data_IF_328698029445
#
_entry.id   IF_328698029445
#
_cell.length_a   1.000
_cell.length_b   1.000
_cell.length_c   1.000
_cell.angle_alpha   90.00
_cell.angle_beta   90.00
_cell.angle_gamma   90.00
#
_symmetry.space_group_name_H-M   'P 1'
#
loop_
_entity.id
_entity.type
_entity.pdbx_description
1 polymer ?
#
# COMPACT_ATOMS: atom_id res chain seq x y z
N UNK A 1 -6.96 9.83 -13.39
CA UNK A 1 -8.22 9.52 -14.16
C UNK A 1 -8.35 9.29 -15.48
N UNK A 2 -8.98 7.96 -15.82
CA UNK A 2 -9.46 7.39 -17.08
C UNK A 2 -10.63 7.62 -17.44
N UNK A 3 -10.20 7.36 -19.16
CA UNK A 3 -10.50 7.72 -20.16
C UNK A 3 -12.34 6.92 -20.18
N UNK A 4 -13.03 7.70 -20.87
CA UNK A 4 -14.72 6.86 -20.51
C UNK A 4 -15.02 6.77 -22.14
N UNK A 5 -14.32 6.88 -23.20
CA UNK A 5 -14.23 6.60 -24.39
C UNK A 5 -14.78 5.06 -24.48
N UNK A 6 -15.73 4.57 -25.46
CA UNK A 6 -16.11 3.05 -26.03
C UNK A 6 -15.16 2.41 -26.14
N UNK A 7 -14.66 2.74 -26.57
CA UNK A 7 -12.53 1.77 -27.06
C UNK A 7 -12.18 1.55 -25.62
N UNK A 8 -12.32 2.39 -24.55
CA UNK A 8 -11.21 1.97 -23.47
C UNK A 8 -12.31 1.27 -22.45
N UNK A 9 -13.78 1.69 -22.62
CA UNK A 9 -14.69 0.75 -21.53
C UNK A 9 -14.60 -0.43 -22.52
N UNK A 10 -14.79 -0.72 -23.53
CA UNK A 10 -14.51 -2.21 -24.13
C UNK A 10 -13.57 -2.66 -23.90
N UNK A 11 -12.20 -2.19 -23.57
CA UNK A 11 -11.16 -2.82 -23.09
C UNK A 11 -11.01 -3.16 -21.61
N UNK A 12 -11.63 -2.10 -21.08
CA UNK A 12 -11.49 -2.77 -19.29
C UNK A 12 -12.38 -3.41 -19.04
N UNK A 13 -13.57 -3.31 -19.80
CA UNK A 13 -15.06 -4.92 -19.68
C UNK A 13 -14.17 -6.20 -20.02
N UNK A 14 -13.49 -6.20 -21.27
CA UNK A 14 -12.65 -7.53 -21.47
C UNK A 14 -11.91 -8.02 -20.72
N UNK A 15 -10.94 -6.98 -20.14
CA UNK A 15 -10.17 -7.45 -19.32
C UNK A 15 -10.55 -8.29 -17.75
N UNK A 16 -11.65 -7.27 -17.33
CA UNK A 16 -12.05 -7.37 -16.70
C UNK A 16 -12.94 -8.98 -15.95
N UNK A 17 -13.69 -9.09 -17.29
CA UNK A 17 -14.10 -9.76 -17.71
C UNK A 17 -13.44 -11.90 -17.49
N UNK A 18 -12.42 -11.24 -18.31
CA UNK A 18 -11.29 -12.48 -18.44
C UNK A 18 -10.46 -12.97 -16.83
N UNK A 19 -10.12 -11.58 -16.35
CA UNK A 19 -9.92 -12.01 -14.87
C UNK A 19 -10.49 -12.42 -13.78
N UNK A 20 -11.96 -11.96 -14.12
CA UNK A 20 -12.89 -12.64 -13.03
C UNK A 20 -13.03 -14.29 -13.28
N UNK A 21 -13.44 -14.39 -14.48
CA UNK A 21 -13.26 -15.99 -15.00
C UNK A 21 -12.34 -16.66 -14.50
N UNK A 22 -10.97 -16.20 -15.00
CA UNK A 22 -9.64 -16.71 -14.32
C UNK A 22 -9.53 -16.67 -13.00
N UNK A 23 -10.20 -15.85 -12.13
CA UNK A 23 -9.99 -15.86 -10.37
C UNK A 23 -11.05 -15.88 -9.45
N UNK A 24 -11.92 -16.46 -9.69
CA UNK A 24 -13.48 -16.60 -8.87
C UNK A 24 -13.45 -17.44 -8.33
N UNK A 25 -12.60 -18.75 -8.94
CA UNK A 25 -12.91 -20.41 -8.43
C UNK A 25 -11.82 -20.34 -7.10
N UNK A 26 -10.89 -19.38 -6.79
CA UNK A 26 -10.30 -19.60 -5.77
C UNK A 26 -10.43 -19.13 -4.39
N UNK A 27 -10.66 -20.22 -3.22
CA UNK A 27 -11.35 -20.34 -2.41
C UNK A 27 -10.54 -19.07 -1.33
N UNK A 28 -9.84 -18.58 -1.40
CA UNK A 28 -9.07 -17.47 -1.10
C UNK A 28 -9.58 -15.61 -1.31
N UNK A 29 -9.74 -16.10 -2.54
CA UNK A 29 -11.10 -14.75 -2.74
C UNK A 29 -11.87 -14.48 -2.26
N UNK A 30 -12.46 -12.77 -1.81
CA UNK A 30 -12.84 -12.48 -0.64
C UNK A 30 -13.60 -11.16 -1.26
N UNK A 31 -13.39 -10.73 -2.28
CA UNK A 31 -13.59 -9.46 -2.46
C UNK A 31 -12.97 -9.04 -3.71
N UNK A 32 -13.92 -8.51 -4.53
CA UNK A 32 -13.23 -7.57 -5.44
C UNK A 32 -13.30 -6.23 -5.47
N UNK A 33 -11.85 -5.18 -5.73
CA UNK A 33 -12.06 -4.00 -5.45
C UNK A 33 -11.46 -3.50 -6.82
N UNK A 34 -11.99 -2.63 -7.13
CA UNK A 34 -11.94 -1.63 -8.22
C UNK A 34 -11.10 -0.99 -8.28
N UNK A 35 -10.60 0.40 -7.98
CA UNK A 35 -9.26 0.88 -8.57
C UNK A 35 -8.88 1.49 -6.87
N UNK A 36 -7.64 1.98 -7.05
CA UNK A 36 -6.82 2.59 -6.06
C UNK A 36 -6.60 4.39 -5.68
N UNK A 37 -7.26 4.60 -4.93
CA UNK A 37 -7.23 6.00 -4.62
C UNK A 37 -8.00 7.21 -5.36
N UNK A 38 -8.46 6.40 -6.43
CA UNK A 38 -9.26 8.09 -7.39
C UNK A 38 -9.76 8.81 -6.28
N UNK A 39 -11.19 8.13 -5.72
CA UNK A 39 -12.10 8.92 -5.23
C UNK A 39 -11.39 9.59 -3.82
N UNK A 40 -10.45 9.19 -3.11
CA UNK A 40 -9.87 10.01 -2.28
C UNK A 40 -8.75 10.94 -2.71
N UNK A 41 -7.95 10.91 -3.79
CA UNK A 41 -7.37 11.92 -4.66
C UNK A 41 -8.00 12.82 -5.23
N UNK A 42 -8.99 12.50 -5.58
CA UNK A 42 -10.51 13.52 -6.47
C UNK A 42 -10.73 14.39 -5.14
N UNK A 43 -11.04 13.71 -3.94
CA UNK A 43 -11.30 14.62 -2.89
C UNK A 43 -10.70 15.78 -2.51
N UNK A 44 -9.30 14.40 -2.12
CA UNK A 44 -8.22 15.91 -1.61
C UNK A 44 -8.07 17.17 -2.76
N UNK A 45 -7.62 16.88 -3.97
CA UNK A 45 -7.44 17.78 -4.69
C UNK A 45 -8.61 18.41 -5.39
N UNK A 46 -9.64 18.24 -5.67
CA UNK A 46 -10.39 18.62 -5.67
C UNK A 46 -11.86 19.57 -5.08
N UNK A 47 -11.55 19.06 -3.98
CA UNK A 47 -12.30 19.59 -3.01
C UNK A 47 -14.12 19.14 -3.14
N UNK A 48 -13.96 18.19 -4.32
CA UNK A 48 -15.67 17.82 -4.72
C UNK A 48 -15.62 16.70 -4.63
N UNK A 49 -17.20 16.82 -5.34
CA UNK A 49 -17.99 14.84 -5.15
C UNK A 49 -17.29 14.08 -6.30
N UNK A 50 -16.85 12.93 -5.42
CA UNK A 50 -16.10 12.13 -6.37
C UNK A 50 -17.07 11.41 -7.47
N UNK A 51 -18.48 11.37 -7.60
CA UNK A 51 -18.99 11.51 -8.30
C UNK A 51 -18.31 12.06 -9.75
N UNK A 52 -18.53 13.20 -10.13
CA UNK A 52 -17.44 14.07 -11.09
C UNK A 52 -16.06 13.58 -11.70
N UNK A 53 -15.46 12.91 -10.88
CA UNK A 53 -14.66 12.16 -11.40
C UNK A 53 -14.07 11.30 -12.82
N UNK A 54 -12.98 11.90 -13.58
CA UNK A 54 -13.25 10.66 -14.67
C UNK A 54 -13.05 9.45 -14.62
N UNK A 55 -13.47 8.70 -15.09
CA UNK A 55 -13.55 7.25 -14.70
C UNK A 55 -14.24 6.56 -13.73
N UNK A 56 -15.18 7.46 -13.20
CA UNK A 56 -16.35 7.37 -12.37
C UNK A 56 -17.29 6.15 -13.03
N UNK A 57 -17.76 6.19 -13.90
CA UNK A 57 -18.58 4.86 -14.79
C UNK A 57 -18.11 4.11 -14.78
N UNK A 58 -16.55 3.63 -15.13
CA UNK A 58 -15.63 2.24 -15.35
C UNK A 58 -15.80 1.65 -13.79
N UNK A 59 -15.87 2.31 -12.28
CA UNK A 59 -16.08 1.94 -11.55
C UNK A 59 -17.39 1.46 -10.65
N UNK A 60 -17.99 2.81 -10.91
CA UNK A 60 -19.41 2.57 -10.21
C UNK A 60 -20.64 1.90 -10.80
N UNK A 61 -19.92 1.65 -12.06
CA UNK A 61 -21.38 1.46 -13.05
C UNK A 61 -20.87 -0.29 -14.11
N UNK A 62 -19.82 0.05 -15.16
CA UNK A 62 -19.08 -0.88 -16.08
C UNK A 62 -18.88 -2.60 -14.78
N UNK A 63 -17.94 -1.99 -14.13
CA UNK A 63 -17.32 -3.29 -13.31
C UNK A 63 -18.21 -4.11 -12.41
N UNK A 64 -19.03 -3.15 -11.84
CA UNK A 64 -20.74 -3.94 -11.03
C UNK A 64 -21.36 -4.71 -12.11
N UNK A 65 -21.59 -4.02 -13.03
CA UNK A 65 -22.61 -4.88 -13.94
C UNK A 65 -21.93 -6.09 -14.45
N UNK A 66 -20.51 -6.27 -14.91
CA UNK A 66 -19.93 -7.17 -15.25
C UNK A 66 -19.87 -8.57 -14.09
N UNK A 67 -19.86 -8.07 -12.92
CA UNK A 67 -19.79 -8.80 -11.82
C UNK A 67 -20.80 -9.42 -11.27
N UNK A 68 -21.46 -8.76 -11.60
CA UNK A 68 -23.34 -9.29 -11.97
C UNK A 68 -23.66 -10.66 -12.44
N UNK A 69 -23.22 -10.78 -13.49
CA UNK A 69 -23.27 -11.53 -14.22
C UNK A 69 -22.50 -12.82 -14.27
N UNK A 70 -21.29 -12.90 -13.88
CA UNK A 70 -20.30 -13.22 -14.14
C UNK A 70 -19.63 -14.28 -12.41
N UNK A 71 -19.83 -12.92 -11.58
CA UNK A 71 -19.83 -13.27 -10.38
C UNK A 71 -20.65 -12.51 -9.25
N UNK A 72 -21.62 -12.83 -9.11
CA UNK A 72 -22.75 -12.20 -8.05
C UNK A 72 -22.09 -12.47 -7.09
N UNK A 73 -21.69 -13.74 -6.47
CA UNK A 73 -21.36 -14.10 -4.90
C UNK A 73 -20.14 -13.84 -3.98
N UNK A 74 -19.14 -12.86 -4.66
CA UNK A 74 -18.13 -12.12 -4.23
C UNK A 74 -18.83 -10.58 -4.32
N UNK A 75 -18.60 -10.01 -3.07
CA UNK A 75 -19.13 -8.73 -2.85
C UNK A 75 -17.79 -7.85 -3.54
N UNK A 76 -18.16 -6.33 -3.92
CA UNK A 76 -17.34 -5.46 -4.55
C UNK A 76 -17.60 -4.39 -3.83
N UNK A 77 -16.30 -4.33 -3.96
CA UNK A 77 -16.23 -2.20 -3.30
C UNK A 77 -15.09 -1.59 -4.76
N UNK A 78 -15.63 -0.46 -4.95
CA UNK A 78 -14.91 0.53 -5.93
C UNK A 78 -13.78 0.78 -6.29
N UNK A 79 -13.23 1.47 -5.02
CA UNK A 79 -12.28 1.98 -4.60
C UNK A 79 -11.47 1.07 -3.12
N UNK A 80 -10.03 1.26 -3.13
CA UNK A 80 -9.40 1.41 -2.02
C UNK A 80 -8.75 2.55 -1.82
N UNK A 81 -8.41 3.74 -0.36
CA UNK A 81 -10.00 3.37 0.16
C UNK A 81 -11.28 4.08 -0.02
N UNK A 82 -11.92 3.29 0.13
CA UNK A 82 -13.81 3.81 0.26
C UNK A 82 -14.29 3.53 1.80
N UNK A 83 -14.36 4.83 2.15
CA UNK A 83 -15.33 4.97 3.43
C UNK A 83 -16.72 5.03 3.15
N UNK A 84 -16.96 6.44 3.11
CA UNK A 84 -18.18 6.91 2.78
C UNK A 84 -18.29 8.00 1.76
N UNK A 85 -19.02 8.68 1.19
CA UNK A 85 -19.21 9.64 0.17
C UNK A 85 -18.95 10.99 0.67
N UNK A 86 -18.74 11.24 2.29
CA UNK A 86 -18.17 12.34 2.36
C UNK A 86 -16.68 12.41 2.79
N UNK A 87 -15.82 11.10 3.38
CA UNK A 87 -15.09 10.82 3.28
C UNK A 87 -14.51 9.45 2.85
N UNK A 88 -14.13 9.90 1.97
CA UNK A 88 -13.24 8.38 1.09
C UNK A 88 -12.54 7.27 2.08
N UNK A 89 -11.72 8.14 2.79
CA UNK A 89 -10.88 7.50 3.56
C UNK A 89 -10.99 7.55 4.97
N UNK A 90 -12.46 7.33 5.37
CA UNK A 90 -12.86 7.47 7.05
C UNK A 90 -11.92 5.83 7.57
N UNK A 91 -11.80 6.36 8.72
CA UNK A 91 -11.69 5.77 9.64
C UNK A 91 -12.93 5.18 10.32
N UNK A 92 -13.74 5.58 10.26
CA UNK A 92 -14.78 4.77 11.10
C UNK A 92 -15.98 4.12 10.23
N UNK A 93 -15.72 3.53 8.68
CA UNK A 93 -16.92 3.33 7.77
C UNK A 93 -15.78 2.44 7.00
N UNK A 94 -16.37 1.49 6.01
CA UNK A 94 -15.51 0.82 4.54
C UNK A 94 -14.20 1.04 4.77
N UNK A 95 -13.48 0.75 4.21
CA UNK A 95 -11.84 0.53 4.22
C UNK A 95 -11.03 1.46 4.00
N UNK A 96 -10.18 1.22 4.39
CA UNK A 96 -9.01 2.68 4.93
C UNK A 96 -7.77 2.26 4.50
N UNK A 97 -6.79 3.35 3.74
CA UNK A 97 -5.30 3.50 3.81
C UNK A 97 -5.23 4.09 4.76
N UNK A 98 -4.35 3.17 5.91
CA UNK A 98 -3.28 4.04 6.94
C UNK A 98 -1.97 4.46 6.64
N UNK A 99 -2.30 5.86 6.33
CA UNK A 99 -0.64 6.43 5.77
C UNK A 99 -0.15 7.66 7.08
N UNK A 100 -0.84 7.48 8.07
CA UNK A 100 -0.40 8.28 8.92
C UNK A 100 0.57 7.94 9.67
N UNK A 101 0.82 6.31 10.20
CA UNK A 101 2.06 6.05 10.43
C UNK A 101 2.82 6.21 9.00
N UNK A 102 4.28 5.93 9.21
CA UNK A 102 5.16 6.63 8.27
C UNK A 102 4.88 7.91 7.73
N UNK A 103 3.89 7.98 6.66
CA UNK A 103 3.86 8.75 5.87
C UNK A 103 3.72 10.67 6.21
N UNK A 104 3.03 10.19 7.33
CA UNK A 104 2.57 11.32 8.25
C UNK A 104 3.75 11.93 9.20
N UNK A 105 4.63 10.91 9.16
CA UNK A 105 5.85 11.15 10.47
C UNK A 105 5.04 10.74 11.54
N UNK A 106 3.97 10.23 11.63
CA UNK A 106 3.77 9.84 13.37
C UNK A 106 4.00 7.98 13.38
N UNK A 107 4.23 8.13 14.43
CA UNK A 107 5.16 6.91 15.24
C UNK A 107 4.53 5.43 15.06
N UNK A 108 4.81 4.36 14.57
CA UNK A 108 4.11 3.28 14.78
C UNK A 108 3.30 2.71 15.76
N UNK A 109 4.08 3.23 16.94
CA UNK A 109 3.32 2.95 18.59
C UNK A 109 2.03 3.69 18.88
N UNK A 110 1.39 4.99 17.41
CA UNK A 110 0.64 5.33 18.30
C UNK A 110 -0.22 4.77 17.30
N UNK A 111 -0.59 3.34 16.47
CA UNK A 111 -1.64 3.00 15.91
C UNK A 111 -2.80 1.86 16.74
N UNK A 112 -2.07 2.26 18.54
CA UNK A 112 -3.44 2.19 19.54
C UNK A 112 -4.53 3.53 19.66
N UNK A 113 -4.30 4.00 18.75
CA UNK A 113 -5.15 5.60 18.41
C UNK A 113 -6.71 4.66 16.95
N UNK A 114 -5.71 3.78 16.36
CA UNK A 114 -5.98 3.83 15.07
C UNK A 114 -7.57 3.14 14.99
N UNK A 115 -8.73 3.53 14.65
CA UNK A 115 -10.14 2.92 14.44
C UNK A 115 -10.78 2.27 13.52
N UNK A 116 -10.00 2.02 12.23
CA UNK A 116 -9.98 1.52 10.90
C UNK A 116 -10.47 0.31 10.94
N UNK A 117 -11.84 -0.10 10.19
CA UNK A 117 -12.54 -1.74 10.61
C UNK A 117 -11.96 -2.29 9.66
N UNK A 118 -11.36 -1.97 8.35
CA UNK A 118 -10.75 -2.58 7.49
C UNK A 118 -9.69 -2.17 6.77
N UNK A 119 -7.89 -2.63 7.18
CA UNK A 119 -6.46 -1.30 6.64
C UNK A 119 -6.52 -2.15 5.15
N UNK A 120 -6.79 -1.66 4.09
CA UNK A 120 -6.55 -2.06 2.92
C UNK A 120 -4.83 -2.00 1.98
N UNK A 121 -4.67 -0.77 2.79
CA UNK A 121 -3.02 -0.33 2.74
C UNK A 121 -3.17 -0.05 4.37
N UNK A 122 -1.34 -0.03 4.34
CA UNK A 122 -0.29 0.33 5.44
C UNK A 122 1.09 -0.34 4.94
N UNK A 123 2.09 0.25 5.40
CA UNK A 123 3.47 -0.03 5.17
C UNK A 123 4.21 0.68 5.66
N UNK A 124 5.74 0.18 5.85
CA UNK A 124 6.99 0.95 6.47
C UNK A 124 7.98 0.53 5.64
N UNK A 125 8.40 1.28 5.56
CA UNK A 125 10.28 1.06 4.55
C UNK A 125 11.08 0.35 5.14
N UNK A 126 11.54 -0.23 4.78
CA UNK A 126 12.94 -0.64 5.04
C UNK A 126 13.58 -0.98 3.82
N UNK A 127 15.05 -0.88 3.74
CA UNK A 127 16.15 -1.60 2.70
C UNK A 127 15.82 -2.51 2.46
N UNK A 128 16.72 -3.04 1.00
CA UNK A 128 16.38 -4.68 1.22
C UNK A 128 17.54 -5.27 1.55
N UNK A 129 18.00 -6.96 0.84
CA UNK A 129 18.68 -7.32 2.00
C UNK A 129 20.30 -6.95 1.67
N UNK A 130 21.05 -7.35 2.39
CA UNK A 130 22.25 -7.41 2.16
C UNK A 130 22.91 -7.56 0.99
N UNK A 131 22.63 -8.97 0.81
CA UNK A 131 23.30 -9.57 -0.22
C UNK A 131 22.53 -8.95 -1.58
N UNK A 132 21.31 -8.67 -2.03
CA UNK A 132 20.59 -7.52 -3.06
C UNK A 132 21.54 -6.40 -3.12
N UNK A 133 21.83 -5.79 -2.23
CA UNK A 133 22.11 -4.55 -2.71
C UNK A 133 23.76 -4.96 -2.77
N UNK A 134 24.27 -5.95 -2.23
CA UNK A 134 25.57 -5.80 -2.69
C UNK A 134 25.88 -6.39 -4.13
N UNK A 135 24.64 -7.36 -4.49
CA UNK A 135 25.22 -7.33 -6.26
C UNK A 135 24.96 -6.37 -7.20
N UNK A 136 24.09 -5.24 -6.64
CA UNK A 136 23.75 -4.21 -7.45
C UNK A 136 24.67 -2.96 -7.48
N UNK A 137 24.98 -2.78 -5.92
CA UNK A 137 25.60 -1.46 -5.21
C UNK A 137 27.47 -1.72 -5.51
N UNK A 138 28.37 -1.45 -6.19
CA UNK A 138 29.71 -1.38 -5.69
C UNK A 138 29.71 -0.96 -4.47
N UNK A 139 31.01 -1.17 -4.27
CA UNK A 139 31.61 -1.60 -2.76
C UNK A 139 31.45 -0.09 -2.33
N UNK A 140 32.02 0.97 -3.39
CA UNK A 140 32.81 2.65 -2.72
C UNK A 140 30.95 3.63 -2.61
N UNK A 141 29.43 2.66 -3.40
CA UNK A 141 28.07 3.42 -3.08
C UNK A 141 27.67 2.44 -1.69
N UNK A 142 28.24 2.14 -1.09
CA UNK A 142 27.72 1.56 0.04
C UNK A 142 27.29 1.77 1.47
N UNK A 143 27.10 3.18 1.44
CA UNK A 143 27.10 4.40 2.42
C UNK A 143 25.73 4.87 2.16
N UNK A 144 25.02 4.95 3.53
CA UNK A 144 23.92 5.59 4.10
C UNK A 144 23.87 6.84 2.96
N UNK A 145 24.93 7.74 2.72
CA UNK A 145 25.49 9.15 2.38
C UNK A 145 25.43 9.19 0.92
N UNK A 146 25.49 8.33 0.54
CA UNK A 146 25.69 8.04 -0.59
C UNK A 146 24.73 8.20 -1.85
N UNK A 147 24.65 9.34 -2.79
CA UNK A 147 23.50 9.11 -3.65
C UNK A 147 23.03 7.75 -4.54
N UNK A 148 23.95 7.16 -5.03
CA UNK A 148 23.58 5.72 -5.64
C UNK A 148 22.77 5.53 -4.66
N UNK A 149 23.32 5.01 -3.28
CA UNK A 149 22.27 4.61 -2.10
C UNK A 149 21.03 5.08 -2.42
N UNK A 150 20.92 6.48 -2.50
CA UNK A 150 19.45 7.64 -1.84
C UNK A 150 18.86 7.45 -3.25
N UNK A 151 19.30 6.92 -4.73
CA UNK A 151 18.08 6.63 -5.85
C UNK A 151 17.57 5.33 -5.63
N UNK A 152 18.56 4.69 -4.92
CA UNK A 152 17.84 2.73 -4.62
C UNK A 152 16.65 3.21 -3.15
N UNK A 153 15.52 4.51 -3.34
CA UNK A 153 14.50 4.94 -2.86
C UNK A 153 13.53 4.81 -3.62
N UNK A 154 12.53 4.59 -2.38
CA UNK A 154 10.90 4.54 -3.16
C UNK A 154 10.13 5.54 -3.37
N UNK A 155 10.74 6.52 -1.70
CA UNK A 155 9.76 7.98 -1.39
C UNK A 155 10.78 8.86 -0.80
N UNK A 156 10.35 10.42 -1.58
CA UNK A 156 10.56 11.05 -1.17
C UNK A 156 10.52 11.36 0.42
N UNK A 157 11.77 11.86 0.75
CA UNK A 157 12.41 11.71 2.43
C UNK A 157 12.85 10.43 3.09
N UNK A 158 12.50 9.47 2.34
CA UNK A 158 12.60 7.95 2.37
C UNK A 158 13.86 7.82 3.29
N UNK A 159 14.87 8.30 3.30
CA UNK A 159 16.65 8.33 3.84
C UNK A 159 16.17 8.49 5.71
N UNK A 160 15.76 10.18 5.30
CA UNK A 160 15.16 10.68 6.52
C UNK A 160 13.92 10.08 7.53
N UNK A 161 13.14 9.49 6.73
CA UNK A 161 12.11 8.94 7.67
C UNK A 161 12.59 7.72 8.09
N UNK A 162 13.42 6.67 7.41
CA UNK A 162 13.98 5.69 7.99
C UNK A 162 14.69 5.77 9.84
N UNK A 163 15.94 7.08 9.22
CA UNK A 163 16.62 7.47 10.42
C UNK A 163 15.70 7.83 11.76
N UNK A 164 15.08 8.84 11.36
CA UNK A 164 14.20 9.25 12.26
C UNK A 164 13.46 8.52 13.16
N UNK A 165 12.41 7.55 12.09
CA UNK A 165 11.62 6.08 13.10
C UNK A 165 12.66 4.89 13.88
N UNK A 166 14.09 4.82 12.93
CA UNK A 166 15.03 4.42 13.79
C UNK A 166 15.63 4.43 14.92
N UNK A 167 15.78 6.19 15.12
CA UNK A 167 16.39 6.37 16.23
C UNK A 167 15.17 6.69 17.08
N UNK A 168 14.08 6.17 16.90
CA UNK A 168 12.59 6.51 18.02
C UNK A 168 13.08 5.60 18.67
N UNK A 169 13.69 3.83 18.62
CA UNK A 169 13.57 2.79 18.83
C UNK A 169 14.62 2.08 19.11
N UNK A 170 15.58 1.65 17.97
CA UNK A 170 16.61 1.26 18.53
C UNK A 170 18.01 2.25 17.68
N UNK A 171 18.98 1.73 18.22
CA UNK A 171 20.65 2.68 17.93
C UNK A 171 20.69 3.25 16.45
N UNK A 172 20.98 4.19 16.12
CA UNK A 172 21.85 4.84 15.01
C UNK A 172 23.11 4.18 14.74
N UNK A 173 23.39 3.45 13.71
CA UNK A 173 24.28 2.61 13.20
C UNK A 173 24.16 3.09 11.82
N UNK A 174 25.42 3.69 11.11
CA UNK A 174 26.22 4.32 9.88
C UNK A 174 27.38 3.16 9.38
N UNK A 175 27.68 1.94 10.27
CA UNK A 175 28.42 0.91 9.01
C UNK A 175 27.16 0.03 8.56
N UNK A 176 27.42 -0.15 7.39
CA UNK A 176 26.92 -0.66 6.15
C UNK A 176 25.98 -1.62 7.00
N UNK A 177 26.39 -2.46 7.21
CA UNK A 177 25.72 -3.67 7.51
C UNK A 177 24.33 -3.51 8.61
N UNK A 178 25.02 -2.73 10.15
CA UNK A 178 24.73 -2.87 11.27
C UNK A 178 23.01 -1.71 10.67
N UNK A 179 23.32 -0.96 9.49
CA UNK A 179 22.42 0.55 9.27
C UNK A 179 21.47 -0.81 8.50
N UNK A 180 21.21 -1.67 7.47
CA UNK A 180 20.74 -2.55 6.54
C UNK A 180 19.93 -3.25 7.98
N UNK A 181 20.40 -4.17 8.57
CA UNK A 181 20.22 -4.34 9.86
C UNK A 181 19.09 -4.39 10.28
N UNK A 182 19.69 -3.07 11.18
CA UNK A 182 18.54 -2.06 12.19
C UNK A 182 17.38 -1.68 11.49
N UNK A 183 17.68 -0.82 10.10
CA UNK A 183 16.48 -0.54 9.26
C UNK A 183 15.05 -1.38 9.47
N UNK A 184 16.08 -3.03 8.80
CA UNK A 184 14.79 -4.03 8.59
C UNK A 184 13.93 -4.19 10.01
N UNK A 185 15.10 -4.50 10.84
CA UNK A 185 14.16 -5.01 12.01
C UNK A 185 13.36 -3.44 12.72
N UNK A 186 13.97 -2.94 12.62
CA UNK A 186 12.67 -1.36 12.44
C UNK A 186 11.14 -1.76 11.41
N UNK A 187 11.56 -2.12 10.50
CA UNK A 187 10.39 -2.32 9.63
C UNK A 187 9.48 -3.41 10.33
N UNK A 188 10.20 -4.56 10.47
CA UNK A 188 9.42 -5.48 11.08
C UNK A 188 8.64 -5.39 12.57
N UNK A 189 9.28 -4.11 13.15
CA UNK A 189 8.88 -4.23 14.22
C UNK A 189 7.09 -3.16 14.13
N UNK A 190 7.90 -2.51 13.01
CA UNK A 190 6.34 -1.71 12.80
C UNK A 190 5.58 -2.27 12.30
N UNK A 191 6.00 -3.10 11.58
CA UNK A 191 4.95 -4.15 10.77
C UNK A 191 3.62 -4.89 11.78
N UNK A 192 4.80 -5.25 12.99
CA UNK A 192 4.02 -6.33 13.78
C UNK A 192 3.53 -5.36 14.77
N UNK A 193 3.86 -4.32 15.32
CA UNK A 193 2.78 -3.86 16.07
C UNK A 193 1.86 -3.36 15.70
N UNK A 194 1.46 -3.00 14.30
CA UNK A 194 0.55 -2.39 13.87
C UNK A 194 -0.78 -3.58 13.33
N UNK A 195 -0.16 -5.06 13.25
CA UNK A 195 -0.56 -6.18 13.09
C UNK A 195 -1.59 -6.52 14.22
N UNK A 196 -0.55 -6.80 15.28
CA UNK A 196 -1.09 -6.68 16.51
C UNK A 196 -2.06 -6.39 17.30
N UNK A 197 -1.75 -5.21 16.82
CA UNK A 197 -2.97 -4.19 17.20
C UNK A 197 -4.42 -4.45 16.67
N UNK A 198 -3.88 -4.23 15.58
CA UNK A 198 -5.66 -4.96 14.41
C UNK A 198 -5.99 -6.05 14.79
N UNK A 199 -5.27 -6.93 15.17
CA UNK A 199 -5.84 -8.13 15.43
C UNK A 199 -6.19 -8.42 16.61
N UNK A 200 -6.07 -7.39 17.70
CA UNK A 200 -6.82 -7.64 18.73
C UNK A 200 -7.55 -6.54 19.16
N UNK A 201 -8.36 -5.84 19.00
CA UNK A 201 -8.59 -4.99 19.37
C UNK A 201 -10.12 -4.89 18.98
N UNK A 202 -10.68 -6.27 17.95
CA UNK A 202 -11.78 -6.72 17.78
C UNK A 202 -12.64 -5.55 16.79
N UNK A 203 -12.46 -4.62 16.21
CA UNK A 203 -12.82 -3.40 15.42
C UNK A 203 -12.41 -4.26 13.97
N UNK A 204 -10.85 -4.00 13.87
CA UNK A 204 -10.91 -4.17 12.58
C UNK A 204 -11.06 -5.32 11.89
N UNK A 205 -11.12 -5.67 10.69
CA UNK A 205 -11.63 -6.82 10.61
C UNK A 205 -10.74 -7.47 9.53
N UNK A 206 -9.63 -7.10 9.32
CA UNK A 206 -8.44 -7.57 8.14
C UNK A 206 -7.54 -6.29 7.93
N UNK A 207 -6.45 -6.68 7.42
CA UNK A 207 -5.40 -5.62 7.28
C UNK A 207 -4.32 -6.44 5.90
N UNK A 208 -4.35 -5.53 5.12
CA UNK A 208 -2.78 -5.95 3.78
C UNK A 208 -2.24 -4.93 3.82
N UNK A 209 -1.30 -5.24 3.76
CA UNK A 209 0.74 -4.37 3.67
C UNK A 209 0.32 -3.93 2.37
N UNK A 210 1.16 -3.14 2.23
CA UNK A 210 1.87 -2.37 1.18
C UNK A 210 3.32 -2.46 0.98
N UNK A 211 3.94 -3.04 0.72
CA UNK A 211 3.84 -4.17 -0.34
C UNK A 211 4.14 -5.79 -0.20
N UNK A 212 3.91 -6.20 -1.09
CA UNK A 212 4.85 -7.79 -0.96
C UNK A 212 5.78 -7.99 -1.38
N UNK A 213 6.00 -7.59 -2.76
CA UNK A 213 7.78 -7.73 -3.00
C UNK A 213 8.00 -6.35 -4.18
N UNK A 214 9.27 -6.78 -4.12
CA UNK A 214 10.10 -4.80 -5.05
C UNK A 214 10.17 -5.98 -6.45
N UNK A 215 10.29 -5.45 -7.59
CA UNK A 215 10.77 -5.66 -8.97
C UNK A 215 12.41 -5.21 -9.02
N UNK A 216 13.23 -4.03 -8.25
CA UNK A 216 14.64 -4.04 -8.20
C UNK A 216 15.18 -3.72 -6.66
N UNK A 217 16.25 -3.57 -6.55
CA UNK A 217 16.96 -3.28 -5.08
C UNK A 217 17.04 -2.17 -4.57
N UNK A 218 15.63 -1.48 -3.80
CA UNK A 218 15.52 -0.48 -3.40
C UNK A 218 15.23 -0.28 -1.95
N UNK A 219 15.07 0.24 -1.46
CA UNK A 219 14.23 0.63 0.08
C UNK A 219 12.81 1.40 -0.04
N UNK A 220 12.07 0.15 0.04
CA UNK A 220 10.71 0.33 -0.14
C UNK A 220 9.85 -0.17 1.21
N UNK A 221 8.40 -0.06 0.47
CA UNK A 221 7.79 -0.89 1.68
C UNK A 221 7.71 -2.48 1.77
N UNK A 222 8.26 -2.79 0.74
CA UNK A 222 8.13 -4.47 0.30
C UNK A 222 8.64 -5.26 1.10
N UNK A 223 7.85 -6.51 1.56
CA UNK A 223 8.27 -7.42 3.04
C UNK A 223 9.12 -8.59 2.16
N UNK A 224 9.47 -8.33 0.84
CA UNK A 224 10.27 -9.33 0.35
C UNK A 224 10.83 -8.43 -0.57
N UNK A 225 12.31 -8.43 -1.00
CA UNK A 225 13.01 -7.75 -1.87
C UNK A 225 12.98 -8.32 -3.42
N UNK A 226 13.88 -7.87 -4.74
CA UNK A 226 13.90 -8.25 -5.83
C UNK A 226 14.34 -9.78 -6.15
N UNK A 227 15.45 -9.95 -5.32
CA UNK A 227 16.04 -11.39 -4.97
C UNK A 227 15.25 -12.28 -4.12
N UNK A 228 14.08 -12.18 -4.13
CA UNK A 228 13.17 -12.94 -3.32
C UNK A 228 13.86 -13.14 -1.99
N UNK A 229 14.24 -12.23 -1.09
CA UNK A 229 14.66 -12.71 0.43
C UNK A 229 13.82 -11.90 1.42
#
# INVERSE_FOLDING_TARGET
SYPENDDFIANVSEEVTQNVLRLQHHVCLAIWCGNNENEWIWHQEQKSSYKKMPGYNIYHKVIPAILKNIDAMHPYWQSTPFGNDEDPNSFESGNTHQWNIWSRWIDYTEVVNDKSLFVTEFGFQGPANKDTFEKYLPIKNRNISDQVFEHHNKQVEGPERIIKFLSAHLPIKTEWNEYLYLAQLNQAFALKTCLEYWRTNKKTNGSIIWQINDCWPVSSWAIVDSDTK
#
